data_IF_609468745003
#
_entry.id   IF_609468745003
#
_cell.length_a   1.000
_cell.length_b   1.000
_cell.length_c   1.000
_cell.angle_alpha   90.00
_cell.angle_beta   90.00
_cell.angle_gamma   90.00
#
_symmetry.space_group_name_H-M   'P 1'
#
loop_
_entity.id
_entity.type
_entity.pdbx_description
1 polymer ?
#
# COMPACT_ATOMS: atom_id res chain seq x y z
N UNK A 1 -17.38 -18.44 26.64
CA UNK A 1 -16.87 -18.17 25.30
C UNK A 1 -16.96 -17.16 24.61
N UNK A 2 -15.95 -16.08 24.52
CA UNK A 2 -16.67 -14.77 23.53
C UNK A 2 -15.93 -14.54 22.35
N UNK A 3 -17.13 -14.12 21.66
CA UNK A 3 -16.89 -13.82 20.45
C UNK A 3 -16.38 -12.57 19.93
N UNK A 4 -14.96 -12.67 19.56
CA UNK A 4 -14.60 -11.35 18.78
C UNK A 4 -14.83 -11.17 17.11
N UNK A 5 -16.39 -10.56 17.00
CA UNK A 5 -16.38 -10.08 16.17
C UNK A 5 -15.67 -9.07 15.53
N UNK A 6 -14.47 -8.91 14.15
CA UNK A 6 -14.07 -8.35 14.09
C UNK A 6 -14.24 -8.15 12.65
N UNK A 7 -15.51 -7.47 11.84
CA UNK A 7 -16.47 -6.90 10.92
C UNK A 7 -16.11 -5.43 10.69
N UNK A 8 -14.80 -4.51 11.51
CA UNK A 8 -14.38 -3.48 10.28
C UNK A 8 -14.44 -3.26 9.06
N UNK A 9 -15.21 -3.73 7.98
CA UNK A 9 -15.36 -3.23 6.76
C UNK A 9 -14.06 -2.18 6.30
N UNK A 10 -13.20 -1.76 5.58
CA UNK A 10 -12.38 -0.72 5.56
C UNK A 10 -13.41 0.02 4.21
N UNK A 11 -13.25 1.20 4.57
CA UNK A 11 -14.21 1.80 3.56
C UNK A 11 -13.55 1.97 1.79
N UNK A 12 -14.19 1.54 1.09
CA UNK A 12 -13.76 1.25 -0.30
C UNK A 12 -13.16 2.49 -1.09
N UNK A 13 -11.49 2.75 -1.22
CA UNK A 13 -11.28 4.24 -1.73
C UNK A 13 -11.44 4.42 -3.14
N UNK A 14 -11.70 5.79 -3.06
CA UNK A 14 -12.32 6.60 -4.48
C UNK A 14 -11.25 5.86 -5.60
N UNK A 15 -11.89 6.49 -7.02
CA UNK A 15 -10.96 5.73 -8.19
C UNK A 15 -9.56 5.79 -8.36
N UNK A 16 -9.59 7.05 -8.38
CA UNK A 16 -7.69 7.75 -8.39
C UNK A 16 -6.76 7.10 -7.30
N UNK A 17 -7.31 7.04 -6.01
CA UNK A 17 -6.62 6.56 -5.07
C UNK A 17 -6.57 5.00 -4.84
N UNK A 18 -7.28 4.39 -6.06
CA UNK A 18 -7.42 3.07 -6.12
C UNK A 18 -6.13 2.70 -7.00
N UNK A 19 -6.14 3.94 -8.19
CA UNK A 19 -5.17 3.64 -9.16
C UNK A 19 -3.80 3.55 -8.62
N UNK A 20 -3.58 4.73 -8.38
CA UNK A 20 -2.06 4.22 -7.00
C UNK A 20 -2.03 4.03 -6.41
N UNK A 21 -2.85 3.05 -6.12
CA UNK A 21 -2.66 1.53 -5.04
C UNK A 21 -2.27 0.76 -6.01
N UNK A 22 -3.13 0.38 -7.27
CA UNK A 22 -2.59 -0.45 -8.02
C UNK A 22 -1.54 -0.42 -8.49
N UNK A 23 -1.09 0.54 -8.90
CA UNK A 23 0.19 0.94 -9.53
C UNK A 23 1.54 0.71 -8.40
N UNK A 24 1.36 1.09 -7.24
CA UNK A 24 2.35 0.64 -6.28
C UNK A 24 2.23 -1.03 -5.63
N UNK A 25 1.17 -1.55 -6.00
CA UNK A 25 1.02 -3.27 -5.80
C UNK A 25 1.75 -3.85 -6.39
N UNK A 26 1.80 -3.05 -8.19
CA UNK A 26 2.78 -3.37 -9.47
C UNK A 26 4.01 -3.54 -9.26
N UNK A 27 4.64 -2.31 -8.68
CA UNK A 27 5.68 -1.89 -8.44
C UNK A 27 6.35 -3.09 -7.03
N UNK A 28 5.49 -3.26 -6.18
CA UNK A 28 5.82 -3.77 -5.04
C UNK A 28 6.30 -5.54 -5.50
N UNK A 29 5.52 -6.30 -6.01
CA UNK A 29 5.06 -7.05 -6.59
C UNK A 29 6.50 -7.76 -7.60
N UNK A 30 6.93 -6.86 -8.48
CA UNK A 30 7.85 -6.85 -9.59
C UNK A 30 9.61 -6.76 -8.53
N UNK A 31 9.37 -6.00 -7.05
CA UNK A 31 10.46 -6.03 -6.41
C UNK A 31 10.78 -7.32 -5.70
N UNK A 32 9.76 -7.82 -5.42
CA UNK A 32 9.42 -8.83 -4.33
C UNK A 32 10.26 -10.31 -5.36
N UNK A 33 9.55 -10.09 -6.63
CA UNK A 33 10.00 -11.47 -7.73
C UNK A 33 11.16 -11.30 -7.74
N UNK A 34 12.11 -10.04 -7.87
CA UNK A 34 13.27 -9.28 -8.16
C UNK A 34 14.19 -10.07 -6.79
N UNK A 35 13.94 -10.09 -5.78
CA UNK A 35 14.67 -10.61 -4.37
C UNK A 35 13.85 -12.14 -3.85
N UNK A 36 14.01 -12.84 -4.91
CA UNK A 36 13.70 -13.92 -4.68
C UNK A 36 12.22 -14.45 -4.00
N UNK A 37 11.87 -13.67 -4.62
CA UNK A 37 10.25 -13.83 -3.63
C UNK A 37 10.29 -13.20 -2.21
N UNK A 38 11.08 -12.76 -1.69
CA UNK A 38 11.80 -12.07 -0.44
C UNK A 38 12.26 -11.07 -0.56
N UNK A 39 11.34 -9.78 0.45
CA UNK A 39 11.66 -8.55 0.46
C UNK A 39 11.87 -8.25 1.99
N UNK A 40 12.94 -7.57 2.10
CA UNK A 40 13.16 -6.64 3.32
C UNK A 40 11.90 -5.51 3.80
N UNK A 41 11.50 -5.75 5.28
CA UNK A 41 10.02 -5.07 5.26
C UNK A 41 10.94 -3.44 5.29
N UNK A 42 11.82 -3.22 5.95
CA UNK A 42 12.26 -1.48 5.78
C UNK A 42 12.19 -1.07 4.14
N UNK A 43 12.59 -1.90 3.19
CA UNK A 43 12.79 -1.53 1.52
C UNK A 43 10.68 -1.39 1.45
N UNK A 44 9.94 -2.62 1.62
CA UNK A 44 8.73 -2.61 1.62
C UNK A 44 7.79 -1.46 1.98
N UNK A 45 7.86 -1.09 3.71
CA UNK A 45 7.97 0.17 4.31
C UNK A 45 8.27 1.68 3.42
N UNK A 46 9.30 1.46 3.05
CA UNK A 46 10.23 2.67 2.48
C UNK A 46 9.61 2.81 0.85
N UNK A 47 9.16 1.96 0.05
CA UNK A 47 8.13 1.71 -1.08
C UNK A 47 7.10 2.12 -0.41
N UNK A 48 6.53 1.48 0.43
CA UNK A 48 4.56 2.04 0.89
C UNK A 48 4.53 3.01 0.71
N UNK A 49 5.56 3.54 1.98
CA UNK A 49 5.40 4.76 2.64
C UNK A 49 5.72 6.43 1.77
N UNK A 50 7.14 6.11 0.89
CA UNK A 50 7.95 7.14 0.67
C UNK A 50 7.84 7.68 -0.94
N UNK A 51 7.47 5.91 -1.53
CA UNK A 51 7.79 5.92 -3.39
C UNK A 51 7.54 7.33 -3.63
N UNK A 52 8.18 8.40 -4.55
CA UNK A 52 7.87 9.70 -5.20
C UNK A 52 6.66 8.84 -6.19
N UNK A 53 5.40 9.51 -5.83
CA UNK A 53 4.03 9.75 -6.95
C UNK A 53 3.28 8.90 -6.37
N UNK A 54 3.83 7.71 -5.50
CA UNK A 54 3.31 6.35 -5.44
C UNK A 54 2.49 6.02 -3.56
N UNK A 55 3.90 6.12 -2.90
CA UNK A 55 4.09 6.18 -1.69
C UNK A 55 2.73 6.86 -0.48
N UNK A 56 2.66 6.63 0.44
CA UNK A 56 1.29 7.31 1.14
C UNK A 56 1.60 8.73 1.49
N UNK A 57 2.86 8.84 1.60
CA UNK A 57 3.26 10.24 1.81
C UNK A 57 3.48 11.37 1.05
N UNK A 58 4.07 10.51 0.08
CA UNK A 58 4.67 11.01 -1.11
C UNK A 58 3.60 10.92 -2.93
N UNK A 59 2.30 10.72 -2.53
CA UNK A 59 1.40 10.08 -3.87
C UNK A 59 0.54 11.47 -4.76
N UNK A 60 0.84 12.47 -3.84
CA UNK A 60 0.38 13.98 -4.19
C UNK A 60 -1.03 13.63 -4.03
N UNK A 61 -1.81 12.87 -3.58
CA UNK A 61 -3.40 13.29 -3.09
C UNK A 61 -2.80 13.27 -1.30
N UNK A 62 -4.41 14.33 -0.99
CA UNK A 62 -4.04 15.44 0.13
C UNK A 62 -4.36 13.91 1.00
N UNK A 63 -3.43 13.77 2.13
CA UNK A 63 -3.89 12.60 2.84
C UNK A 63 -4.96 12.76 4.07
N UNK A 64 -4.96 14.23 4.63
CA UNK A 64 -6.02 14.85 5.47
C UNK A 64 -6.77 16.16 4.58
N UNK A 65 -7.87 16.04 4.70
CA UNK A 65 -8.68 17.12 4.62
C UNK A 65 -10.44 17.19 4.48
#
# INVERSE_FOLDING_TARGET
>A
MRTLTLSASLPTPGAEARAVSDTLLKELRTRIEQSDGCMPFDEFMETALYKPGLGYYSNGLTPFG
#
